data_IF_795903751580
#
_entry.id   IF_795903751580
#
_cell.length_a   1.000
_cell.length_b   1.000
_cell.length_c   1.000
_cell.angle_alpha   90.00
_cell.angle_beta   90.00
_cell.angle_gamma   90.00
#
_symmetry.space_group_name_H-M   'P 1'
#
loop_
_entity.id
_entity.type
_entity.pdbx_description
1 polymer ?
#
# COMPACT_ATOMS: atom_id res chain seq x y z
N UNK A 1 63.27 36.37 -38.39
CA UNK A 1 62.83 36.84 -39.64
C UNK A 1 62.31 38.30 -38.75
N UNK A 2 62.72 38.92 -40.40
CA UNK A 2 62.97 40.30 -40.18
C UNK A 2 61.96 41.48 -40.09
N UNK A 3 62.21 42.89 -39.78
CA UNK A 3 61.67 43.95 -40.70
C UNK A 3 60.62 44.24 -40.55
N UNK A 4 60.43 45.54 -39.45
CA UNK A 4 59.55 46.52 -39.40
C UNK A 4 59.80 47.55 -40.12
N UNK A 5 59.74 47.75 -41.14
CA UNK A 5 59.82 49.07 -42.27
C UNK A 5 57.72 49.44 -42.73
N UNK A 6 57.38 50.66 -42.91
CA UNK A 6 58.23 52.13 -43.13
C UNK A 6 57.29 52.79 -43.29
N UNK A 7 56.86 53.86 -41.76
CA UNK A 7 56.12 54.78 -42.60
C UNK A 7 56.79 55.99 -43.41
N UNK A 8 56.45 56.30 -44.60
CA UNK A 8 57.22 57.16 -44.73
C UNK A 8 56.03 58.47 -45.55
N UNK A 9 56.45 59.51 -45.17
CA UNK A 9 55.49 60.68 -45.29
C UNK A 9 55.20 61.19 -46.89
N UNK A 10 54.32 61.53 -46.75
CA UNK A 10 54.12 61.63 -48.25
C UNK A 10 53.57 63.67 -48.10
N UNK A 11 55.16 64.46 -48.72
CA UNK A 11 55.02 66.02 -48.21
C UNK A 11 53.39 66.74 -49.18
N UNK A 12 52.65 67.74 -48.81
CA UNK A 12 51.66 68.18 -49.43
C UNK A 12 52.89 69.29 -50.02
N UNK A 13 52.90 69.42 -51.23
CA UNK A 13 53.23 70.94 -51.64
C UNK A 13 51.49 71.40 -52.09
N UNK A 14 51.70 72.30 -51.61
CA UNK A 14 50.96 73.58 -51.71
C UNK A 14 51.81 74.43 -52.37
N UNK A 15 50.59 74.49 -53.79
CA UNK A 15 50.63 75.97 -54.81
C UNK A 15 50.23 75.56 -55.96
N UNK A 16 48.81 75.91 -55.65
CA UNK A 16 48.48 75.84 -57.41
C UNK A 16 46.63 76.37 -57.26
N UNK A 17 46.30 77.32 -57.05
CA UNK A 17 45.12 78.11 -57.48
C UNK A 17 44.70 77.42 -58.29
N UNK A 18 43.52 76.87 -58.70
CA UNK A 18 42.59 76.22 -59.69
C UNK A 18 41.01 76.07 -58.64
N UNK A 19 40.25 77.15 -58.68
CA UNK A 19 39.15 76.70 -58.22
C UNK A 19 38.39 76.02 -59.84
N UNK A 20 38.29 74.80 -59.75
CA UNK A 20 37.54 74.43 -60.37
C UNK A 20 35.99 74.27 -59.76
N UNK A 21 35.21 75.03 -60.53
CA UNK A 21 34.27 75.19 -60.02
C UNK A 21 33.22 74.08 -60.35
N UNK A 22 33.19 73.03 -59.25
CA UNK A 22 32.41 71.99 -59.43
C UNK A 22 30.69 72.46 -59.36
N UNK A 23 30.05 72.73 -60.42
CA UNK A 23 28.83 72.76 -60.45
C UNK A 23 27.94 71.52 -59.57
N UNK A 24 28.18 71.82 -58.56
CA UNK A 24 26.70 70.07 -57.63
C UNK A 24 25.96 70.23 -58.61
N UNK A 25 25.39 69.44 -59.15
CA UNK A 25 23.90 69.32 -59.71
C UNK A 25 23.65 68.38 -58.45
N UNK A 26 22.30 68.89 -57.30
CA UNK A 26 21.41 68.42 -56.28
C UNK A 26 20.85 66.96 -56.66
N UNK A 27 20.69 66.52 -58.00
CA UNK A 27 19.92 65.36 -58.07
C UNK A 27 21.40 64.14 -58.88
N UNK A 28 22.43 64.51 -58.73
CA UNK A 28 23.21 63.50 -58.99
C UNK A 28 23.75 62.84 -57.43
N UNK A 29 23.30 62.78 -56.65
CA UNK A 29 23.39 61.69 -55.05
C UNK A 29 22.07 61.14 -54.96
N UNK A 30 22.03 60.05 -55.97
CA UNK A 30 21.23 58.72 -55.52
C UNK A 30 22.48 58.12 -54.99
N UNK A 31 22.66 57.94 -53.61
CA UNK A 31 23.41 57.17 -52.78
C UNK A 31 22.77 55.48 -53.61
N UNK A 32 23.82 54.68 -54.59
CA UNK A 32 24.19 53.67 -54.61
C UNK A 32 24.76 53.35 -54.22
N UNK A 33 25.04 53.06 -52.83
CA UNK A 33 26.53 52.62 -52.18
C UNK A 33 26.14 51.02 -52.48
N UNK A 34 26.65 50.36 -53.38
CA UNK A 34 27.16 48.53 -53.64
C UNK A 34 27.18 48.05 -52.69
N UNK A 35 27.35 48.40 -51.25
CA UNK A 35 27.89 47.96 -49.55
C UNK A 35 26.53 47.89 -49.14
N UNK A 36 25.21 48.27 -49.56
CA UNK A 36 23.94 47.93 -48.83
C UNK A 36 23.51 46.97 -49.04
N UNK A 37 23.20 46.85 -49.87
CA UNK A 37 22.58 45.17 -50.35
C UNK A 37 23.09 44.06 -50.28
N UNK A 38 24.76 44.07 -50.14
CA UNK A 38 24.88 42.85 -49.37
C UNK A 38 25.20 42.60 -47.96
N UNK A 39 25.24 43.69 -47.33
CA UNK A 39 24.63 44.00 -45.81
C UNK A 39 23.41 43.65 -45.59
N UNK A 40 22.28 44.15 -45.90
CA UNK A 40 21.23 43.25 -45.90
C UNK A 40 21.01 41.78 -46.29
N UNK A 41 21.55 41.79 -47.28
CA UNK A 41 21.51 40.30 -47.94
C UNK A 41 22.21 39.29 -46.54
N UNK A 42 23.26 39.51 -46.07
CA UNK A 42 24.06 38.86 -44.73
C UNK A 42 23.27 39.40 -43.75
N UNK A 43 22.56 40.32 -43.68
CA UNK A 43 21.80 40.44 -41.86
C UNK A 43 20.33 39.83 -42.56
N UNK A 44 20.03 39.45 -42.94
CA UNK A 44 18.69 38.37 -43.53
C UNK A 44 18.75 36.97 -43.79
N UNK A 45 20.17 36.56 -44.00
CA UNK A 45 20.78 35.01 -44.14
C UNK A 45 21.17 34.87 -42.23
N UNK A 46 21.56 36.28 -42.02
CA UNK A 46 21.69 35.41 -40.17
C UNK A 46 20.10 35.65 -39.40
N UNK A 47 19.21 36.37 -39.72
CA UNK A 47 18.13 36.75 -39.21
C UNK A 47 17.43 34.93 -39.34
N UNK A 48 17.47 34.07 -40.67
CA UNK A 48 17.20 33.35 -41.18
C UNK A 48 17.53 32.26 -40.84
N UNK A 49 19.11 32.14 -40.40
CA UNK A 49 19.34 30.97 -39.25
C UNK A 49 19.17 31.06 -38.01
N UNK A 50 19.02 32.52 -37.56
CA UNK A 50 18.66 32.80 -36.10
C UNK A 50 17.20 32.05 -35.90
N UNK A 51 16.74 32.16 -36.68
CA UNK A 51 14.81 31.86 -36.72
C UNK A 51 15.07 30.28 -37.03
N UNK A 52 16.09 29.81 -37.83
CA UNK A 52 15.97 28.14 -37.91
C UNK A 52 16.38 27.66 -36.78
N UNK A 53 17.77 28.15 -36.05
CA UNK A 53 18.21 27.58 -34.73
C UNK A 53 16.90 27.71 -33.67
N UNK A 54 16.40 29.00 -33.18
CA UNK A 54 14.70 28.89 -32.92
C UNK A 54 14.36 27.57 -32.73
N UNK A 55 13.64 27.23 -33.98
CA UNK A 55 12.85 26.01 -34.52
C UNK A 55 13.54 24.83 -33.77
N UNK A 56 14.96 24.67 -34.30
CA UNK A 56 15.70 23.45 -33.67
C UNK A 56 15.26 23.81 -32.02
N UNK A 57 15.95 24.65 -31.29
CA UNK A 57 15.68 24.98 -30.25
C UNK A 57 14.41 24.40 -29.40
N UNK A 58 13.28 24.70 -30.04
CA UNK A 58 12.23 24.40 -29.88
C UNK A 58 11.57 23.45 -30.05
N UNK A 59 12.09 22.67 -31.01
CA UNK A 59 12.11 21.43 -31.48
C UNK A 59 12.73 20.38 -30.38
N UNK A 60 14.23 20.63 -29.44
CA UNK A 60 14.47 19.97 -28.97
C UNK A 60 14.32 20.12 -27.39
N UNK A 61 13.36 21.14 -26.97
CA UNK A 61 12.85 21.37 -25.94
C UNK A 61 11.61 20.28 -25.70
N UNK A 62 10.78 20.34 -26.69
CA UNK A 62 9.54 19.50 -26.96
C UNK A 62 10.01 17.95 -26.82
N UNK A 63 11.04 17.51 -27.51
CA UNK A 63 11.53 16.10 -27.26
C UNK A 63 12.18 16.12 -25.69
N UNK A 64 12.68 16.51 -25.11
CA UNK A 64 13.51 16.46 -24.22
C UNK A 64 12.30 16.76 -22.98
N UNK A 65 11.11 17.43 -23.15
CA UNK A 65 9.65 17.35 -22.35
C UNK A 65 9.27 15.95 -22.32
N UNK A 66 9.11 15.25 -23.73
CA UNK A 66 8.72 13.95 -23.48
C UNK A 66 9.48 12.96 -23.22
N UNK A 67 10.77 13.12 -23.34
CA UNK A 67 11.68 12.30 -22.42
C UNK A 67 11.61 11.96 -20.92
N UNK A 68 11.74 13.13 -20.49
CA UNK A 68 11.27 13.66 -18.80
C UNK A 68 10.09 13.21 -18.43
N UNK A 69 9.05 12.87 -19.23
CA UNK A 69 7.94 12.68 -18.94
C UNK A 69 7.83 11.23 -19.13
N UNK A 70 8.20 10.50 -20.12
CA UNK A 70 8.30 8.91 -20.17
C UNK A 70 9.49 8.68 -18.69
N UNK A 71 10.35 9.28 -18.67
CA UNK A 71 11.58 9.14 -17.67
C UNK A 71 10.60 8.65 -16.24
N UNK A 72 10.02 9.70 -15.43
CA UNK A 72 8.93 9.91 -14.85
C UNK A 72 7.97 9.04 -14.54
N UNK A 73 7.71 8.57 -15.88
CA UNK A 73 6.69 6.97 -16.06
C UNK A 73 7.34 6.32 -15.46
N UNK A 74 8.65 5.88 -16.47
CA UNK A 74 9.22 4.39 -15.96
C UNK A 74 9.76 4.82 -14.34
N UNK A 75 10.03 5.54 -14.14
CA UNK A 75 10.63 5.78 -12.53
C UNK A 75 8.83 5.11 -11.32
N UNK A 76 8.30 5.92 -11.39
CA UNK A 76 6.72 5.81 -11.01
C UNK A 76 6.41 3.95 -10.98
N UNK A 77 6.61 3.64 -12.33
CA UNK A 77 6.15 1.94 -12.46
C UNK A 77 7.28 1.15 -12.06
N UNK A 78 8.41 1.57 -11.51
CA UNK A 78 9.51 0.72 -11.22
C UNK A 78 9.30 1.14 -9.56
N UNK A 79 8.95 2.23 -9.04
CA UNK A 79 9.12 2.00 -7.66
C UNK A 79 7.94 1.53 -7.16
N UNK A 80 6.55 1.60 -8.35
CA UNK A 80 5.58 1.19 -7.53
C UNK A 80 5.57 -0.73 -8.11
N UNK A 81 6.15 -1.00 -9.05
CA UNK A 81 6.35 -2.56 -9.14
C UNK A 81 7.15 -3.30 -7.86
N UNK A 82 8.11 -2.48 -7.63
CA UNK A 82 9.22 -3.21 -6.15
C UNK A 82 8.32 -3.21 -4.91
N UNK A 83 7.51 -1.83 -4.94
CA UNK A 83 6.66 -2.04 -3.46
C UNK A 83 6.04 -3.21 -3.35
N UNK A 84 4.48 -3.08 -4.55
CA UNK A 84 3.76 -3.93 -5.11
C UNK A 84 4.26 -5.51 -4.83
N UNK A 85 5.71 -5.70 -5.48
CA UNK A 85 5.95 -6.83 -5.36
C UNK A 85 7.03 -7.26 -4.07
N UNK A 86 7.24 -6.65 -2.96
CA UNK A 86 7.62 -6.62 -1.57
C UNK A 86 6.31 -7.31 -1.10
N UNK A 87 5.32 -6.61 -1.04
CA UNK A 87 3.50 -6.34 -0.24
C UNK A 87 3.33 -7.77 -0.94
N UNK A 88 3.00 -7.84 -1.92
CA UNK A 88 3.22 -9.63 -2.05
C UNK A 88 3.83 -10.90 -1.83
N UNK A 89 4.95 -10.38 -1.61
CA UNK A 89 6.10 -11.27 -1.10
C UNK A 89 5.74 -11.64 0.39
N UNK A 90 5.59 -10.42 0.81
CA UNK A 90 5.02 -10.50 2.64
C UNK A 90 4.00 -11.68 2.42
N UNK A 91 2.53 -10.75 2.05
CA UNK A 91 1.45 -11.57 2.15
C UNK A 91 1.44 -13.17 1.50
N UNK A 92 2.53 -13.72 0.77
CA UNK A 92 2.27 -14.72 0.30
C UNK A 92 3.50 -15.50 1.20
N UNK A 93 3.74 -14.77 2.38
CA UNK A 93 4.90 -15.74 2.96
C UNK A 93 4.31 -15.71 4.79
N UNK A 94 3.19 -14.49 4.82
CA UNK A 94 2.12 -15.11 5.97
C UNK A 94 1.28 -16.25 5.74
N UNK A 95 0.78 -15.93 4.13
CA UNK A 95 -0.51 -17.48 4.15
C UNK A 95 0.54 -18.34 4.23
N UNK A 96 1.70 -18.50 3.73
CA UNK A 96 2.43 -20.07 3.78
C UNK A 96 2.30 -20.02 4.95
N UNK A 97 2.89 -19.12 5.81
CA UNK A 97 3.05 -19.98 7.40
C UNK A 97 1.48 -20.19 8.06
N UNK A 98 0.46 -19.09 7.46
CA UNK A 98 -0.99 -20.06 7.70
C UNK A 98 -1.62 -21.02 7.53
N UNK A 99 -1.01 -21.54 5.80
CA UNK A 99 -1.23 -22.59 5.77
C UNK A 99 -0.48 -24.21 6.42
N UNK A 100 0.53 -23.83 6.60
CA UNK A 100 1.42 -24.85 7.81
C UNK A 100 0.84 -25.22 8.77
N UNK A 101 0.31 -23.62 9.55
CA UNK A 101 -0.36 -24.57 10.61
C UNK A 101 -1.57 -24.68 10.85
N UNK A 102 -1.97 -24.15 9.92
CA UNK A 102 -3.38 -25.26 9.43
C UNK A 102 -3.62 -26.29 9.20
N UNK A 103 -2.79 -26.98 8.60
CA UNK A 103 -2.09 -28.35 8.73
C UNK A 103 -1.97 -28.75 9.63
N UNK A 104 -0.99 -28.29 10.68
CA UNK A 104 -0.83 -28.86 11.62
C UNK A 104 -1.31 -28.91 12.52
N UNK A 105 -2.15 -28.10 12.60
CA UNK A 105 -3.71 -28.45 13.22
C UNK A 105 -4.66 -29.19 13.06
N UNK A 106 -4.83 -29.13 11.47
CA UNK A 106 -5.88 -30.22 11.13
C UNK A 106 -5.15 -32.07 11.12
N UNK A 107 -3.73 -32.17 11.41
CA UNK A 107 -3.00 -33.48 11.79
C UNK A 107 -2.99 -33.60 13.56
N UNK A 108 -2.83 -32.54 14.34
CA UNK A 108 -3.42 -33.09 15.63
C UNK A 108 -4.85 -33.37 15.38
N UNK A 109 -5.35 -32.44 15.67
CA UNK A 109 -7.38 -33.37 15.19
C UNK A 109 -7.47 -34.24 15.15
N UNK A 110 -6.85 -34.84 13.84
CA UNK A 110 -6.89 -36.66 13.47
C UNK A 110 -6.06 -36.99 14.13
N UNK A 111 -5.06 -36.77 15.05
CA UNK A 111 -4.85 -37.94 15.65
C UNK A 111 -5.56 -37.73 17.25
N UNK A 112 -6.09 -36.39 17.78
CA UNK A 112 -6.75 -36.61 18.35
C UNK A 112 -8.38 -37.57 18.29
N UNK A 113 -9.15 -37.12 17.08
CA UNK A 113 -9.84 -37.88 16.82
C UNK A 113 -10.16 -40.01 17.12
N UNK A 114 -8.41 -40.17 16.46
CA UNK A 114 -8.39 -41.11 16.41
C UNK A 114 -7.80 -41.98 17.78
N UNK A 115 -7.96 -41.08 18.97
CA UNK A 115 -7.43 -41.12 20.31
C UNK A 115 -8.73 -41.81 20.67
N UNK A 116 -9.84 -41.15 20.85
CA UNK A 116 -11.03 -40.89 21.30
C UNK A 116 -11.71 -42.00 20.27
N UNK A 117 -11.74 -42.49 18.70
CA UNK A 117 -12.46 -43.53 18.28
C UNK A 117 -11.98 -44.62 19.09
N UNK A 118 -10.76 -44.91 19.28
CA UNK A 118 -10.24 -46.11 19.87
C UNK A 118 -10.59 -46.36 21.30
N UNK A 119 -10.91 -45.15 22.02
CA UNK A 119 -11.53 -45.07 23.86
C UNK A 119 -12.51 -45.56 23.51
N UNK A 120 -13.74 -44.93 22.93
CA UNK A 120 -14.95 -45.48 22.21
C UNK A 120 -15.04 -46.77 22.13
N UNK A 121 -14.34 -47.12 20.78
CA UNK A 121 -14.19 -49.07 20.50
C UNK A 121 -13.88 -49.74 21.72
N UNK A 122 -13.06 -49.10 22.53
CA UNK A 122 -12.86 -49.76 23.99
C UNK A 122 -13.63 -50.42 24.90
N UNK A 123 -14.72 -49.07 25.17
CA UNK A 123 -15.86 -48.89 25.75
C UNK A 123 -17.07 -50.13 25.34
N UNK A 124 -17.16 -49.86 23.56
CA UNK A 124 -18.39 -50.57 23.11
C UNK A 124 -18.27 -51.97 23.23
N UNK A 125 -16.26 -52.16 23.02
CA UNK A 125 -16.26 -54.14 23.19
C UNK A 125 -16.47 -54.40 24.16
N UNK A 126 -16.85 -53.57 25.64
CA UNK A 126 -16.86 -54.47 27.11
C UNK A 126 -18.89 -54.83 26.83
N UNK A 127 -18.68 -56.33 27.15
CA UNK A 127 -19.74 -57.30 27.69
C UNK A 127 -20.48 -57.57 28.90
N UNK A 128 -20.69 -56.89 29.57
CA UNK A 128 -20.54 -57.18 31.20
C UNK A 128 -21.07 -58.68 31.40
N UNK A 129 -22.66 -58.74 30.31
CA UNK A 129 -23.14 -60.00 29.96
C UNK A 129 -22.17 -61.26 30.32
N UNK A 130 -21.32 -61.42 29.87
CA UNK A 130 -20.38 -62.37 29.37
C UNK A 130 -19.05 -62.63 30.59
N UNK A 131 -19.40 -61.89 31.43
CA UNK A 131 -18.22 -61.99 32.12
C UNK A 131 -18.93 -63.07 33.74
N UNK A 132 -18.10 -63.61 33.86
CA UNK A 132 -17.71 -64.98 35.25
C UNK A 132 -17.67 -64.38 36.47
N UNK A 133 -18.42 -65.19 37.14
CA UNK A 133 -18.40 -65.00 39.01
C UNK A 133 -17.43 -64.83 39.58
N UNK A 134 -16.40 -65.25 39.10
CA UNK A 134 -15.10 -65.37 39.36
C UNK A 134 -14.01 -64.42 38.68
N UNK A 135 -14.37 -63.81 37.51
CA UNK A 135 -13.24 -62.89 37.23
C UNK A 135 -14.02 -61.36 37.11
N UNK A 136 -15.72 -61.51 37.59
CA UNK A 136 -16.51 -60.19 37.56
C UNK A 136 -15.11 -58.68 37.99
N UNK A 137 -14.73 -59.13 39.22
CA UNK A 137 -14.22 -58.21 39.98
C UNK A 137 -12.63 -57.70 39.12
N UNK A 138 -12.30 -58.40 38.64
CA UNK A 138 -10.93 -57.90 37.42
C UNK A 138 -11.26 -57.26 36.33
N UNK A 139 -12.33 -57.76 35.75
CA UNK A 139 -13.00 -57.11 34.34
C UNK A 139 -14.04 -55.73 35.29
N UNK A 140 -14.65 -55.46 35.81
CA UNK A 140 -15.14 -54.36 36.70
C UNK A 140 -14.19 -53.55 36.61
N UNK A 141 -12.86 -54.04 37.27
CA UNK A 141 -11.62 -53.05 37.64
C UNK A 141 -11.16 -52.51 35.94
N UNK A 142 -11.23 -53.28 35.06
CA UNK A 142 -10.56 -52.70 34.08
C UNK A 142 -11.32 -52.14 32.85
N UNK A 143 -12.79 -52.32 33.42
CA UNK A 143 -13.96 -51.74 32.45
C UNK A 143 -13.61 -50.16 32.94
N UNK A 144 -13.35 -49.63 34.42
CA UNK A 144 -13.64 -48.56 35.16
C UNK A 144 -11.99 -48.18 34.22
N UNK A 145 -10.80 -48.65 34.42
CA UNK A 145 -9.69 -48.08 33.91
C UNK A 145 -9.94 -47.65 32.15
N UNK A 146 -10.46 -48.26 31.33
CA UNK A 146 -11.07 -47.81 30.44
C UNK A 146 -11.58 -46.66 30.37
N UNK A 147 -13.15 -46.52 30.98
CA UNK A 147 -13.56 -45.10 31.19
C UNK A 147 -12.65 -44.37 32.05
N UNK A 148 -11.97 -44.25 32.99
CA UNK A 148 -10.97 -43.00 33.40
C UNK A 148 -10.09 -42.88 32.22
N UNK A 149 -9.13 -43.56 31.70
CA UNK A 149 -8.41 -43.22 30.18
C UNK A 149 -9.19 -42.54 29.05
N UNK A 150 -10.36 -42.75 29.15
CA UNK A 150 -11.26 -41.96 27.89
C UNK A 150 -11.75 -40.65 28.54
N UNK A 151 -11.44 -40.35 29.85
CA UNK A 151 -12.32 -39.05 30.87
C UNK A 151 -10.65 -38.34 30.69
N UNK A 152 -9.82 -39.12 30.57
CA UNK A 152 -8.43 -38.25 31.10
C UNK A 152 -8.29 -37.60 29.17
N UNK A 153 -8.35 -38.96 27.93
CA UNK A 153 -8.36 -38.41 27.01
C UNK A 153 -9.40 -37.37 26.52
N UNK A 154 -10.26 -37.01 26.89
CA UNK A 154 -11.46 -36.00 26.70
C UNK A 154 -11.07 -34.82 27.09
N UNK A 155 -10.37 -34.81 28.69
CA UNK A 155 -9.75 -33.52 29.27
C UNK A 155 -8.56 -33.16 28.20
N UNK A 156 -7.75 -33.98 28.09
CA UNK A 156 -6.51 -33.43 27.04
C UNK A 156 -6.85 -32.95 26.12
N UNK A 157 -8.01 -32.92 25.45
CA UNK A 157 -8.62 -32.46 23.87
C UNK A 157 -9.47 -31.39 24.07
N UNK A 158 -10.14 -31.34 25.25
CA UNK A 158 -10.97 -30.10 25.23
C UNK A 158 -10.11 -28.55 24.97
N UNK A 159 -9.16 -28.38 25.35
CA UNK A 159 -8.67 -27.51 25.30
C UNK A 159 -8.19 -27.08 23.91
N UNK A 160 -7.75 -27.82 22.99
CA UNK A 160 -7.59 -27.79 21.63
C UNK A 160 -9.16 -27.48 21.08
N UNK A 161 -9.73 -27.97 21.58
CA UNK A 161 -11.61 -27.78 20.68
C UNK A 161 -11.49 -27.01 20.96
N UNK A 162 -11.73 -25.70 22.45
CA UNK A 162 -11.65 -24.48 22.85
C UNK A 162 -11.09 -23.51 22.00
N UNK A 163 -9.86 -23.87 21.91
CA UNK A 163 -8.62 -23.03 20.73
C UNK A 163 -9.34 -23.08 19.40
N UNK A 164 -9.50 -24.57 18.74
CA UNK A 164 -10.78 -24.30 17.34
C UNK A 164 -11.60 -23.26 17.28
N UNK A 165 -12.75 -23.31 18.02
CA UNK A 165 -13.89 -22.37 18.26
C UNK A 165 -13.38 -21.35 18.35
N UNK A 166 -12.31 -20.85 19.09
CA UNK A 166 -11.71 -19.27 19.37
C UNK A 166 -11.00 -18.87 17.89
N UNK A 167 -10.33 -19.44 17.43
CA UNK A 167 -9.70 -19.11 16.11
C UNK A 167 -10.85 -18.82 15.15
N UNK A 168 -11.48 -19.95 14.78
CA UNK A 168 -12.63 -19.49 13.55
C UNK A 168 -13.16 -18.75 14.04
N UNK A 169 -13.10 -18.00 15.44
CA UNK A 169 -14.34 -16.61 15.48
C UNK A 169 -13.23 -15.36 15.12
N UNK A 170 -11.78 -15.40 15.21
CA UNK A 170 -10.89 -14.78 15.16
C UNK A 170 -10.76 -14.62 13.17
N UNK A 171 -10.71 -15.78 12.84
CA UNK A 171 -10.75 -15.92 11.20
C UNK A 171 -11.63 -15.50 10.38
N UNK A 172 -12.86 -15.42 11.23
CA UNK A 172 -14.94 -14.68 10.71
C UNK A 172 -14.81 -13.46 10.91
N UNK A 173 -13.50 -12.38 11.52
CA UNK A 173 -13.71 -11.49 11.70
C UNK A 173 -13.79 -10.42 10.32
N UNK A 174 -14.78 -10.49 9.63
CA UNK A 174 -15.72 -8.98 8.66
C UNK A 174 -16.03 -9.47 7.63
N UNK A 175 -17.40 -9.91 7.19
CA UNK A 175 -18.62 -10.23 6.65
C UNK A 175 -19.26 -9.72 7.37
N UNK A 176 -20.22 -8.78 7.75
CA UNK A 176 -21.33 -7.97 8.62
C UNK A 176 -22.57 -9.14 8.55
N UNK A 177 -22.71 -9.78 9.43
CA UNK A 177 -23.60 -10.91 9.67
C UNK A 177 -24.43 -11.20 10.87
N UNK A 178 -25.44 -10.55 11.61
CA UNK A 178 -25.83 -9.87 12.26
C UNK A 178 -25.78 -11.03 13.54
N UNK A 179 -25.26 -11.09 15.04
CA UNK A 179 -24.90 -12.04 15.70
C UNK A 179 -26.89 -12.80 16.23
N UNK A 180 -26.93 -13.77 16.25
CA UNK A 180 -27.98 -14.40 16.74
C UNK A 180 -27.66 -14.83 18.11
N UNK A 181 -28.29 -14.99 19.08
CA UNK A 181 -28.51 -15.10 20.36
C UNK A 181 -28.22 -16.59 20.38
N UNK A 182 -26.65 -17.19 21.11
CA UNK A 182 -27.38 -18.74 21.58
C UNK A 182 -26.92 -18.37 22.93
N UNK A 183 -27.85 -19.09 23.68
CA UNK A 183 -28.16 -18.85 25.41
C UNK A 183 -26.85 -19.89 25.48
N UNK A 184 -26.03 -19.39 26.45
CA UNK A 184 -25.67 -19.28 27.77
C UNK A 184 -25.63 -20.76 28.43
N UNK A 185 -24.44 -21.20 28.48
CA UNK A 185 -23.74 -22.13 29.31
C UNK A 185 -22.35 -22.13 29.53
N UNK A 186 -21.53 -21.53 31.16
CA UNK A 186 -20.24 -22.25 31.23
C UNK A 186 -19.24 -20.63 31.70
N UNK A 187 -19.65 -20.63 32.88
CA UNK A 187 -18.69 -19.77 33.70
C UNK A 187 -17.00 -19.32 33.13
N UNK A 188 -16.52 -18.36 32.82
CA UNK A 188 -15.73 -17.95 32.50
C UNK A 188 -15.96 -16.15 32.28
N UNK A 189 -15.87 -15.14 33.52
CA UNK A 189 -14.98 -13.89 33.55
C UNK A 189 -14.69 -13.29 32.79
N UNK A 190 -15.00 -13.07 31.33
CA UNK A 190 -13.95 -12.28 30.93
C UNK A 190 -14.32 -10.77 30.87
N UNK A 191 -13.24 -9.91 31.42
CA UNK A 191 -13.34 -8.60 31.80
C UNK A 191 -13.73 -7.78 30.78
N UNK A 192 -13.70 -8.59 29.19
CA UNK A 192 -14.20 -7.89 27.94
C UNK A 192 -16.04 -7.81 28.07
N UNK A 193 -16.70 -8.93 28.95
CA UNK A 193 -18.32 -9.12 29.18
C UNK A 193 -18.38 -8.37 30.08
N UNK A 194 -17.96 -8.04 31.14
CA UNK A 194 -18.86 -7.13 31.76
C UNK A 194 -18.83 -5.89 31.70
N UNK A 195 -18.04 -5.40 30.83
CA UNK A 195 -18.17 -3.49 30.18
C UNK A 195 -18.71 -3.50 28.77
N UNK A 196 -19.14 -4.70 28.21
CA UNK A 196 -19.80 -5.01 27.31
C UNK A 196 -21.68 -5.16 27.97
N UNK A 197 -21.46 -6.04 29.49
CA UNK A 197 -23.24 -5.90 29.56
C UNK A 197 -23.34 -4.63 30.69
N UNK A 198 -22.45 -4.15 31.26
CA UNK A 198 -22.47 -2.63 32.03
C UNK A 198 -22.52 -1.89 30.67
N UNK A 199 -21.95 -1.85 29.58
CA UNK A 199 -22.62 -0.54 28.41
C UNK A 199 -24.09 -0.89 27.73
N UNK A 200 -24.31 -2.04 28.06
CA UNK A 200 -25.71 -2.90 27.51
C UNK A 200 -27.01 -1.96 28.14
N UNK A 201 -26.33 -2.65 29.91
CA UNK A 201 -27.65 -1.91 30.83
C UNK A 201 -27.64 -0.56 31.12
N UNK A 202 -26.44 0.27 30.82
CA UNK A 202 -26.88 1.73 30.49
C UNK A 202 -27.78 2.05 29.45
N UNK A 203 -27.54 1.68 28.40
CA UNK A 203 -28.71 1.79 27.09
C UNK A 203 -29.67 1.64 27.38
N UNK A 204 -30.46 0.42 28.70
CA UNK A 204 -31.85 0.56 28.84
C UNK A 204 -31.95 1.11 29.73
N UNK A 205 -31.16 1.61 30.75
CA UNK A 205 -31.74 2.62 31.99
C UNK A 205 -31.63 4.13 31.40
N UNK A 206 -31.10 4.42 30.17
CA UNK A 206 -30.84 5.99 29.94
C UNK A 206 -32.29 6.82 29.83
N UNK A 207 -33.09 5.95 28.82
CA UNK A 207 -34.19 6.40 29.09
C UNK A 207 -35.54 6.81 30.29
N UNK A 208 -35.22 6.33 30.83
CA UNK A 208 -36.08 6.38 32.54
C UNK A 208 -34.92 7.16 33.56
N UNK A 209 -33.49 7.37 33.39
CA UNK A 209 -32.92 8.49 33.83
C UNK A 209 -33.25 10.21 33.01
N UNK A 210 -33.17 9.86 32.10
CA UNK A 210 -34.15 11.17 30.98
C UNK A 210 -35.31 11.89 31.01
N UNK A 211 -36.04 10.91 31.79
CA UNK A 211 -37.39 11.41 31.80
C UNK A 211 -37.30 11.74 33.60
N UNK A 212 -36.71 10.97 34.50
CA UNK A 212 -36.54 11.29 35.91
C UNK A 212 -36.16 13.05 35.96
N UNK A 213 -34.97 12.99 34.71
CA UNK A 213 -34.19 14.66 35.10
C UNK A 213 -35.22 15.71 34.19
N UNK A 214 -35.80 15.68 33.43
CA UNK A 214 -36.81 16.27 32.56
C UNK A 214 -38.02 16.47 33.70
N UNK A 215 -38.44 15.74 34.61
CA UNK A 215 -39.53 15.59 35.74
C UNK A 215 -39.20 16.86 36.39
N UNK A 216 -37.49 16.54 36.96
CA UNK A 216 -37.27 17.57 38.14
C UNK A 216 -37.23 19.23 37.37
N UNK A 217 -36.61 18.87 36.54
CA UNK A 217 -36.35 20.46 35.92
C UNK A 217 -38.10 21.04 35.47
N UNK A 218 -38.82 20.44 35.00
CA UNK A 218 -40.48 20.64 35.29
C UNK A 218 -40.89 21.28 36.17
N UNK A 219 -40.87 20.26 37.23
CA UNK A 219 -41.19 20.49 39.20
C UNK A 219 -40.05 21.93 39.44
N UNK A 220 -39.00 22.33 38.68
CA UNK A 220 -38.41 23.43 39.28
C UNK A 220 -38.58 24.51 38.63
N UNK A 221 -39.10 24.35 37.93
CA UNK A 221 -38.96 25.94 36.63
C UNK A 221 -40.78 26.41 36.85
N UNK A 222 -41.92 25.14 37.63
CA UNK A 222 -43.53 25.41 37.56
C UNK A 222 -43.41 25.05 38.53
#
# INVERSE_FOLDING_TARGET
MPAAAELKPFFFDEDGDQGLDLQFDPQLIKAVTPYSDDLDDEYQAAQDKLRELRQQEEQVKRQAAELEELTKQEQLFKSGRAEVCEELNRYLSILERETVDAQRIAEDCQAAQERLEGHLGNINALRPELWSRADRKAELARALGYIEAAEDEIDSVLPMVNALGKKSALFGGKIAVMPRPAGNSGYGVNRGDFLYWLKSGFAFSLPFVGFAVIAVICLYFF
#
